data_IF_777215804757
#
_entry.id   IF_777215804757
#
_cell.length_a   1.000
_cell.length_b   1.000
_cell.length_c   1.000
_cell.angle_alpha   90.00
_cell.angle_beta   90.00
_cell.angle_gamma   90.00
#
_symmetry.space_group_name_H-M   'P 1'
#
loop_
_entity.id
_entity.type
_entity.pdbx_description
1 polymer ?
#
# COMPACT_ATOMS: atom_id res chain seq x y z
N UNK A 1 -19.79 -8.66 5.15
CA UNK A 1 -18.13 -9.14 5.09
C UNK A 1 -17.79 -9.46 6.28
N UNK A 2 -16.52 -10.44 6.41
CA UNK A 2 -16.14 -11.53 7.42
C UNK A 2 -14.33 -10.96 7.49
N UNK A 3 -13.49 -10.85 8.53
CA UNK A 3 -13.01 -10.52 9.13
C UNK A 3 -11.58 -12.16 9.29
N UNK A 4 -10.43 -11.62 8.38
CA UNK A 4 -9.42 -12.75 8.52
C UNK A 4 -8.34 -12.07 9.22
N UNK A 5 -8.04 -12.90 9.60
CA UNK A 5 -6.41 -12.35 10.28
C UNK A 5 -5.42 -13.68 10.10
N UNK A 6 -3.98 -13.45 9.93
CA UNK A 6 -2.92 -13.67 10.18
C UNK A 6 -1.86 -13.46 10.94
N UNK A 7 -1.38 -14.21 11.56
CA UNK A 7 -0.38 -14.00 12.19
C UNK A 7 0.98 -14.28 11.75
N UNK A 8 1.06 -14.73 10.62
CA UNK A 8 2.37 -14.80 9.94
C UNK A 8 2.68 -13.34 9.43
N UNK A 9 4.10 -12.98 9.80
CA UNK A 9 4.88 -12.57 9.40
C UNK A 9 5.64 -12.38 7.82
N UNK A 10 5.64 -13.80 7.58
CA UNK A 10 5.90 -13.91 6.65
C UNK A 10 5.05 -13.23 4.72
N UNK A 11 6.00 -12.48 4.32
CA UNK A 11 5.76 -11.74 2.87
C UNK A 11 5.13 -13.04 2.06
N UNK A 12 6.26 -13.91 1.88
CA UNK A 12 5.48 -14.66 0.27
C UNK A 12 3.59 -15.58 1.17
N UNK A 13 3.59 -15.55 1.97
CA UNK A 13 2.83 -16.49 2.67
C UNK A 13 1.26 -15.10 2.61
N UNK A 14 1.51 -14.51 3.28
CA UNK A 14 0.81 -13.22 3.05
C UNK A 14 0.32 -12.83 1.92
N UNK A 15 1.07 -12.31 0.89
CA UNK A 15 0.51 -12.44 -0.37
C UNK A 15 -0.31 -13.54 -1.27
N UNK A 16 0.10 -14.86 -0.80
CA UNK A 16 -0.43 -15.67 -1.22
C UNK A 16 -1.74 -16.24 -0.55
N UNK A 17 -1.97 -15.82 0.76
CA UNK A 17 -3.13 -15.69 1.77
C UNK A 17 -4.35 -14.52 0.98
N UNK A 18 -3.41 -13.54 0.55
CA UNK A 18 -4.49 -12.44 0.10
C UNK A 18 -5.13 -12.51 -1.68
N UNK A 19 -4.39 -13.56 -2.01
CA UNK A 19 -4.74 -13.94 -3.65
C UNK A 19 -5.46 -15.21 -3.33
N UNK A 20 -5.35 -15.81 -2.41
CA UNK A 20 -6.30 -16.71 -2.22
C UNK A 20 -7.55 -16.66 -2.39
N UNK A 21 -7.89 -15.24 -0.89
CA UNK A 21 -9.32 -15.08 -0.66
C UNK A 21 -10.00 -14.00 -2.02
N UNK A 22 -8.88 -13.52 -2.84
CA UNK A 22 -9.56 -12.80 -3.81
C UNK A 22 -9.91 -13.81 -4.99
N UNK A 23 -9.50 -15.08 -5.41
CA UNK A 23 -9.69 -15.98 -6.35
C UNK A 23 -10.70 -17.17 -6.17
N UNK A 24 -10.74 -17.47 -4.51
CA UNK A 24 -11.20 -18.56 -4.66
C UNK A 24 -12.85 -18.31 -3.20
N UNK A 25 -12.51 -17.33 -2.03
CA UNK A 25 -13.34 -16.79 -1.99
C UNK A 25 -14.68 -15.80 -2.31
N UNK A 26 -15.26 -16.21 -2.91
CA UNK A 26 -16.04 -15.75 -3.77
C UNK A 26 -17.70 -15.51 -2.84
N UNK A 27 -17.86 -16.18 -1.59
CA UNK A 27 -19.25 -16.05 -1.29
C UNK A 27 -19.44 -14.67 -0.32
N UNK A 28 -18.66 -14.25 0.21
CA UNK A 28 -18.77 -12.91 0.66
C UNK A 28 -17.22 -11.71 0.57
N UNK A 29 -17.28 -10.82 1.24
CA UNK A 29 -16.74 -9.66 1.02
C UNK A 29 -15.57 -9.81 2.37
N UNK A 30 -14.03 -9.37 2.17
CA UNK A 30 -13.50 -10.06 3.59
C UNK A 30 -12.46 -8.80 3.68
N UNK A 31 -12.36 -8.59 4.66
CA UNK A 31 -10.91 -7.66 5.46
C UNK A 31 -10.05 -8.37 5.98
N UNK A 32 -8.64 -8.36 5.86
CA UNK A 32 -7.69 -8.47 6.43
C UNK A 32 -6.77 -7.66 7.03
N UNK A 33 -6.28 -7.67 8.14
CA UNK A 33 -5.31 -6.85 8.50
C UNK A 33 -3.41 -7.87 8.72
N UNK A 34 -2.63 -7.67 8.29
CA UNK A 34 -1.43 -8.03 8.22
C UNK A 34 0.09 -7.15 8.45
N UNK A 35 0.69 -8.10 8.65
CA UNK A 35 2.25 -7.56 8.79
C UNK A 35 2.89 -8.45 7.74
N UNK A 36 4.41 -7.90 7.09
CA UNK A 36 5.43 -8.04 6.69
C UNK A 36 6.61 -7.59 7.55
N UNK A 37 7.73 -9.14 8.25
CA UNK A 37 8.97 -8.32 8.63
C UNK A 37 9.83 -8.59 7.54
N UNK A 38 10.22 -7.00 7.37
CA UNK A 38 11.86 -6.81 6.80
C UNK A 38 11.60 -7.23 5.14
N UNK A 39 11.37 -6.52 4.54
CA UNK A 39 10.68 -6.68 3.23
C UNK A 39 10.42 -5.64 2.46
N UNK A 40 10.66 -5.98 0.70
CA UNK A 40 10.56 -4.67 0.34
C UNK A 40 9.13 -5.45 -0.82
N UNK A 41 8.08 -4.95 -0.89
CA UNK A 41 7.49 -5.25 -1.66
C UNK A 41 7.35 -4.53 -3.07
N UNK A 42 7.79 -5.47 -4.40
CA UNK A 42 7.51 -4.89 -5.84
C UNK A 42 6.66 -4.74 -6.17
N UNK A 43 5.74 -4.05 -6.82
CA UNK A 43 4.55 -3.68 -7.72
C UNK A 43 4.63 -4.64 -9.03
N UNK A 44 3.96 -5.28 -9.09
CA UNK A 44 3.38 -6.06 -9.98
C UNK A 44 4.04 -5.73 -11.40
N UNK A 45 4.12 -4.80 -11.81
CA UNK A 45 4.77 -4.37 -13.65
C UNK A 45 5.82 -3.90 -13.51
N UNK A 46 6.72 -3.88 -11.82
CA UNK A 46 8.32 -2.87 -11.69
C UNK A 46 9.31 -3.92 -12.46
N UNK A 47 10.26 -3.21 -12.80
CA UNK A 47 11.46 -3.99 -13.12
C UNK A 47 12.44 -3.97 -11.25
N UNK A 48 12.53 -5.48 -10.78
CA UNK A 48 12.98 -5.01 -9.37
C UNK A 48 14.06 -4.72 -9.11
N UNK A 49 15.05 -5.01 -10.30
CA UNK A 49 16.36 -4.62 -9.88
C UNK A 49 16.91 -3.38 -10.28
N UNK A 50 15.48 -2.36 -10.80
CA UNK A 50 15.65 -0.86 -10.83
C UNK A 50 14.77 -0.50 -9.44
N UNK A 51 14.43 -1.41 -9.09
CA UNK A 51 13.59 -0.75 -7.47
C UNK A 51 14.13 -1.07 -6.08
N UNK A 52 15.16 -1.82 -5.80
CA UNK A 52 15.73 -2.03 -4.96
C UNK A 52 17.55 -1.59 -5.01
N UNK A 53 18.43 -1.70 -4.20
CA UNK A 53 19.79 -1.55 -3.63
C UNK A 53 20.05 -3.13 -3.12
N UNK A 54 20.16 -3.38 -4.39
CA UNK A 54 20.95 -5.23 -4.23
C UNK A 54 22.08 -5.32 -2.83
N UNK A 55 22.70 -4.45 -3.16
CA UNK A 55 23.85 -4.74 -1.80
C UNK A 55 23.18 -4.54 -0.47
N UNK A 56 22.49 -3.68 -0.46
CA UNK A 56 21.84 -2.97 0.80
C UNK A 56 20.58 -4.61 1.48
N UNK A 57 20.17 -5.09 0.26
CA UNK A 57 19.19 -6.31 0.14
C UNK A 57 19.72 -7.52 0.87
N UNK A 58 21.23 -7.34 0.63
CA UNK A 58 21.88 -8.53 1.19
C UNK A 58 22.53 -8.58 2.43
N UNK A 59 22.98 -7.31 2.43
CA UNK A 59 23.48 -6.56 4.01
C UNK A 59 22.54 -6.92 5.11
N UNK A 60 21.44 -6.51 4.72
CA UNK A 60 20.32 -6.24 5.84
C UNK A 60 19.20 -7.48 5.87
N UNK A 61 19.54 -8.74 4.93
CA UNK A 61 18.81 -9.83 4.58
C UNK A 61 17.33 -9.47 4.52
N UNK A 62 17.01 -8.36 3.81
CA UNK A 62 15.76 -8.21 3.19
C UNK A 62 15.03 -8.76 2.25
N UNK A 63 13.95 -9.51 2.64
CA UNK A 63 12.79 -10.55 1.68
C UNK A 63 12.40 -9.53 0.19
N UNK A 64 12.60 -9.70 -0.46
CA UNK A 64 11.98 -9.25 -2.08
C UNK A 64 11.10 -9.52 -2.75
N UNK A 65 9.49 -9.60 -2.21
CA UNK A 65 8.46 -10.24 -2.77
C UNK A 65 7.91 -9.05 -3.84
N UNK A 66 7.15 -9.49 -4.94
CA UNK A 66 6.11 -9.38 -6.05
C UNK A 66 4.73 -9.17 -5.46
N UNK A 67 4.00 -8.21 -5.41
CA UNK A 67 2.60 -8.05 -5.07
C UNK A 67 1.60 -8.77 -6.39
N UNK A 68 0.50 -8.42 -6.71
CA UNK A 68 -0.56 -8.70 -7.62
C UNK A 68 -0.81 -7.36 -7.90
N UNK A 69 -0.79 -6.37 -7.49
CA UNK A 69 -1.60 -5.37 -7.71
C UNK A 69 -0.04 -4.47 -8.40
N UNK A 70 -0.61 -3.28 -9.24
CA UNK A 70 0.15 -2.36 -9.64
C UNK A 70 0.76 -1.24 -8.81
N UNK A 71 1.64 -0.20 -8.69
CA UNK A 71 2.09 0.86 -8.11
C UNK A 71 3.48 0.36 -7.62
N UNK A 72 4.30 1.53 -7.06
CA UNK A 72 5.13 1.67 -6.54
C UNK A 72 5.73 0.18 -5.85
N UNK A 73 7.20 0.64 -5.45
CA UNK A 73 7.99 -0.19 -4.30
C UNK A 73 7.85 0.45 -3.13
N UNK A 74 7.50 -0.77 -1.70
CA UNK A 74 7.67 0.03 -0.60
C UNK A 74 8.38 -0.93 0.44
N UNK A 75 9.15 -0.70 1.61
CA UNK A 75 9.21 -1.10 2.57
C UNK A 75 8.18 -1.58 3.60
N UNK A 76 8.67 -2.70 4.10
CA UNK A 76 7.52 -2.91 5.53
C UNK A 76 8.66 -3.59 6.33
N UNK A 77 8.66 -3.07 7.74
CA UNK A 77 8.78 -4.02 9.02
C UNK A 77 7.79 -3.87 9.73
N UNK A 78 8.25 -4.61 11.05
CA UNK A 78 7.15 -4.81 12.20
C UNK A 78 6.80 -3.28 12.68
N UNK A 79 6.63 -2.34 11.96
CA UNK A 79 6.42 -0.81 12.14
C UNK A 79 5.21 -0.86 11.33
N UNK A 80 4.91 -1.36 10.29
CA UNK A 80 3.93 -0.93 8.98
C UNK A 80 2.92 -2.07 9.97
N UNK A 81 1.59 -1.47 9.31
CA UNK A 81 0.24 -2.55 9.75
C UNK A 81 -0.32 -2.06 8.02
N UNK A 82 -0.33 -3.84 7.30
CA UNK A 82 -1.01 -3.62 5.99
C UNK A 82 -2.98 -3.79 6.41
N UNK A 83 -3.73 -3.01 5.33
CA UNK A 83 -5.12 -3.48 5.41
C UNK A 83 -5.34 -3.98 3.85
N UNK A 84 -6.31 -5.18 3.51
CA UNK A 84 -6.61 -5.78 2.51
C UNK A 84 -8.51 -5.77 2.54
N UNK A 85 -8.86 -5.00 1.87
CA UNK A 85 -10.70 -5.32 1.55
C UNK A 85 -10.74 -5.93 0.06
N UNK A 86 -11.32 -7.34 0.61
CA UNK A 86 -11.79 -7.39 -0.96
C UNK A 86 -13.43 -8.30 -1.37
N UNK A 87 -13.76 -7.05 -2.07
CA UNK A 87 -15.12 -6.89 -2.28
C UNK A 87 -15.63 -7.28 -3.93
N UNK A 88 -16.65 -7.61 -4.24
CA UNK A 88 -17.65 -8.06 -4.97
C UNK A 88 -18.09 -6.48 -5.52
N UNK A 89 -17.32 -6.51 -7.40
CA UNK A 89 -17.63 -5.14 -7.95
C UNK A 89 -17.94 -5.33 -9.38
N UNK A 90 -18.54 -5.12 -9.79
CA UNK A 90 -19.12 -5.98 -11.33
C UNK A 90 -18.52 -5.31 -11.80
N UNK A 91 -18.33 -4.01 -12.18
CA UNK A 91 -17.82 -2.81 -12.96
C UNK A 91 -16.42 -2.47 -12.35
N UNK A 92 -15.70 -2.94 -13.51
CA UNK A 92 -14.08 -2.29 -12.94
C UNK A 92 -13.59 -0.59 -13.04
N UNK A 93 -14.62 -0.13 -13.57
CA UNK A 93 -14.32 1.34 -14.38
C UNK A 93 -14.95 2.21 -13.12
N UNK A 94 -15.88 1.43 -12.20
CA UNK A 94 -16.60 2.15 -11.08
C UNK A 94 -16.03 1.86 -9.53
N UNK A 95 -14.41 1.36 -9.86
CA UNK A 95 -14.16 1.45 -8.31
C UNK A 95 -13.63 2.67 -8.16
N UNK A 96 -13.82 2.78 -7.20
CA UNK A 96 -13.71 4.36 -5.93
C UNK A 96 -12.85 4.01 -4.96
N UNK A 97 -11.65 4.57 -5.29
CA UNK A 97 -10.59 4.11 -4.08
C UNK A 97 -11.13 4.54 -2.68
N UNK A 98 -11.89 5.83 -2.98
CA UNK A 98 -12.43 6.90 -1.66
C UNK A 98 -13.24 5.38 -0.70
N UNK A 99 -13.99 4.97 -1.35
CA UNK A 99 -14.74 3.89 -0.63
C UNK A 99 -14.07 2.73 0.51
N UNK A 100 -12.80 2.78 0.09
CA UNK A 100 -11.84 1.78 0.86
C UNK A 100 -11.53 2.24 1.70
N UNK A 101 -10.16 3.47 1.68
CA UNK A 101 -9.87 4.31 2.29
C UNK A 101 -10.48 5.04 3.67
N UNK A 102 -12.21 5.28 2.86
CA UNK A 102 -12.79 6.14 4.28
C UNK A 102 -12.77 5.47 5.57
N UNK A 103 -13.20 4.15 5.75
CA UNK A 103 -13.15 3.06 6.65
C UNK A 103 -11.94 3.54 7.58
N UNK A 104 -10.83 3.95 7.36
CA UNK A 104 -9.28 3.94 7.80
C UNK A 104 -9.30 4.92 8.41
N UNK A 105 -9.98 6.13 7.18
CA UNK A 105 -9.28 7.55 7.43
C UNK A 105 -10.87 7.93 9.15
N UNK A 106 -12.00 7.11 9.07
CA UNK A 106 -12.64 7.90 9.60
C UNK A 106 -11.80 6.88 11.19
N UNK A 107 -11.43 5.85 11.48
CA UNK A 107 -10.95 5.52 12.58
C UNK A 107 -9.56 6.36 12.72
N UNK A 108 -8.86 6.82 11.71
CA UNK A 108 -7.83 7.61 12.26
C UNK A 108 -8.57 9.09 12.72
N UNK A 109 -9.29 9.79 12.27
CA UNK A 109 -10.37 10.73 12.50
C UNK A 109 -10.28 10.44 14.56
N UNK A 110 -11.06 9.60 14.72
CA UNK A 110 -11.60 9.02 16.51
C UNK A 110 -10.14 8.99 16.72
N UNK A 111 -9.21 9.09 16.81
CA UNK A 111 -7.77 9.26 17.56
C UNK A 111 -7.50 10.58 17.57
N UNK A 112 -8.21 11.43 16.90
CA UNK A 112 -7.62 13.05 16.78
C UNK A 112 -6.69 13.67 16.19
N UNK A 113 -6.64 12.43 14.94
CA UNK A 113 -5.85 12.85 13.80
C UNK A 113 -6.40 13.49 12.82
N UNK A 114 -5.69 14.74 12.05
CA UNK A 114 -6.54 15.10 10.95
C UNK A 114 -5.78 14.44 9.46
N UNK A 115 -6.74 13.07 9.77
CA UNK A 115 -6.16 11.82 8.22
C UNK A 115 -7.51 12.82 7.05
N UNK A 116 -7.31 12.73 5.82
CA UNK A 116 -7.64 12.84 4.92
C UNK A 116 -6.64 12.57 3.53
N UNK A 117 -7.66 12.09 2.30
CA UNK A 117 -7.13 12.04 1.02
C UNK A 117 -6.14 12.41 0.43
N UNK A 118 -5.37 12.39 0.21
CA UNK A 118 -4.19 13.22 -1.31
C UNK A 118 -4.38 12.57 -2.65
N UNK A 119 -4.45 13.26 -3.50
CA UNK A 119 -4.30 12.80 -4.92
C UNK A 119 -5.37 11.35 -5.38
N UNK A 120 -4.38 10.22 -5.16
CA UNK A 120 -5.71 9.49 -5.62
C UNK A 120 -5.28 7.81 -4.97
N UNK A 121 -4.46 7.65 -4.21
CA UNK A 121 -4.34 6.94 -3.63
C UNK A 121 -3.74 7.04 -2.01
N UNK A 122 -3.51 8.25 -1.56
CA UNK A 122 -2.44 8.11 -0.09
C UNK A 122 -3.48 8.57 0.56
N UNK A 123 -2.97 8.21 1.97
CA UNK A 123 -3.88 8.90 3.05
C UNK A 123 -2.72 9.71 4.11
N UNK A 124 -2.94 11.05 3.81
CA UNK A 124 -1.83 12.01 4.55
C UNK A 124 -2.68 12.44 6.23
N UNK A 125 -1.44 12.81 6.91
CA UNK A 125 -2.09 13.53 8.15
C UNK A 125 -1.03 14.49 8.29
N UNK A 126 -1.87 15.58 8.87
CA UNK A 126 -1.36 17.09 8.57
C UNK A 126 -0.33 17.14 7.36
N UNK A 127 -0.57 16.73 6.01
CA UNK A 127 0.46 16.98 5.25
C UNK A 127 1.67 15.54 5.07
N UNK A 128 1.76 14.93 6.18
CA UNK A 128 2.55 13.38 6.10
C UNK A 128 1.60 12.36 5.20
N UNK A 129 2.64 12.10 4.37
CA UNK A 129 1.19 10.47 3.94
C UNK A 129 1.93 9.56 4.91
N UNK A 130 1.21 8.92 5.26
CA UNK A 130 1.26 7.70 6.54
C UNK A 130 0.22 6.53 5.64
N UNK A 131 -0.34 6.37 4.37
CA UNK A 131 -0.48 5.40 3.56
C UNK A 131 -0.23 5.42 2.35
N UNK A 132 0.10 4.55 1.50
CA UNK A 132 -0.23 4.07 0.04
C UNK A 132 -0.44 3.21 0.01
N UNK A 133 -1.86 3.49 -1.06
CA UNK A 133 -3.02 1.94 -1.52
C UNK A 133 -2.43 1.77 -2.86
N UNK A 134 -2.91 0.45 -3.20
CA UNK A 134 -3.06 -0.13 -4.49
C UNK A 134 -4.01 -1.07 -4.98
N UNK A 135 -4.65 -1.18 -5.71
CA UNK A 135 -6.34 -1.98 -6.20
C UNK A 135 -5.74 -3.41 -7.17
N UNK A 136 -6.48 -4.49 -7.41
CA UNK A 136 -6.37 -5.41 -8.26
C UNK A 136 -7.73 -5.74 -8.89
N UNK A 137 -8.64 -5.46 -9.83
CA UNK A 137 -10.13 -6.32 -9.98
C UNK A 137 -9.14 -7.57 -11.07
N UNK A 138 -9.70 -8.44 -10.84
CA UNK A 138 -9.96 -9.86 -11.12
C UNK A 138 -11.59 -10.67 -10.58
N UNK A 139 -11.91 -11.22 -11.96
CA UNK A 139 -13.24 -11.73 -12.02
C UNK A 139 -14.64 -11.23 -11.02
N UNK A 140 -15.04 -10.10 -11.31
CA UNK A 140 -16.01 -9.62 -10.44
C UNK A 140 -15.10 -9.17 -9.60
N UNK A 141 -14.49 -9.36 -8.64
CA UNK A 141 -14.08 -8.56 -7.44
C UNK A 141 -13.06 -7.76 -7.73
N UNK A 142 -12.64 -6.73 -6.16
CA UNK A 142 -11.27 -6.16 -6.32
C UNK A 142 -10.89 -5.99 -5.01
N UNK A 143 -9.45 -6.46 -4.97
CA UNK A 143 -8.42 -6.21 -4.30
C UNK A 143 -8.35 -4.75 -4.16
N UNK A 144 -8.72 -4.60 -2.70
CA UNK A 144 -7.92 -3.09 -2.09
C UNK A 144 -6.61 -3.15 -1.41
N UNK A 145 -5.87 -3.02 -1.61
CA UNK A 145 -4.82 -3.25 -0.27
C UNK A 145 -3.76 -1.76 0.03
N UNK A 146 -3.80 -1.94 1.60
CA UNK A 146 -2.46 -0.49 2.19
C UNK A 146 -2.33 -0.67 3.35
N UNK A 147 -1.23 0.42 2.72
CA UNK A 147 0.15 -0.04 4.12
C UNK A 147 -0.18 1.14 5.24
N UNK A 148 -0.08 0.46 6.46
CA UNK A 148 -0.12 2.33 7.89
C UNK A 148 1.19 2.20 8.43
N UNK A 149 1.48 3.23 7.96
CA UNK A 149 2.89 3.32 8.24
C UNK A 149 3.14 4.00 9.78
N UNK A 150 2.84 2.96 10.52
CA UNK A 150 2.40 2.96 12.21
C UNK A 150 3.82 3.77 12.88
N UNK A 151 5.13 3.00 12.80
CA UNK A 151 6.09 2.83 13.32
C UNK A 151 7.09 2.45 12.40
N UNK A 152 7.23 2.56 11.31
CA UNK A 152 8.09 1.90 9.79
C UNK A 152 9.73 2.88 10.25
N UNK A 153 10.59 1.82 10.04
CA UNK A 153 12.08 2.55 9.85
C UNK A 153 12.40 2.75 8.49
N UNK A 154 11.92 4.42 8.41
CA UNK A 154 11.73 4.92 7.16
C UNK A 154 13.65 5.07 6.64
N UNK A 155 14.45 5.01 8.02
CA UNK A 155 16.23 5.25 7.01
C UNK A 155 16.07 4.24 6.29
N UNK A 156 15.64 2.56 7.05
CA UNK A 156 16.15 1.52 6.42
C UNK A 156 15.31 1.49 4.79
N UNK A 157 13.86 1.84 4.65
CA UNK A 157 13.17 1.89 3.74
C UNK A 157 14.36 2.87 2.46
N UNK A 158 14.46 3.75 3.11
CA UNK A 158 15.51 5.02 2.25
C UNK A 158 17.00 4.18 1.83
N UNK A 159 17.13 3.35 2.43
CA UNK A 159 18.63 2.41 2.55
C UNK A 159 18.53 1.16 1.33
N UNK A 160 17.06 0.94 1.35
CA UNK A 160 16.92 -0.30 0.63
C UNK A 160 16.41 -0.44 -0.92
N UNK A 161 15.74 0.97 -0.96
CA UNK A 161 15.00 0.81 -2.05
C UNK A 161 15.75 2.20 -2.95
N UNK A 162 16.29 1.86 -4.64
CA UNK A 162 16.55 2.53 -4.98
C UNK A 162 15.41 3.87 -5.49
N UNK A 163 15.79 4.88 -5.26
CA UNK A 163 14.75 6.39 -5.87
C UNK A 163 15.26 6.41 -6.88
N UNK A 164 14.65 6.40 -8.08
CA UNK A 164 15.03 6.89 -9.30
C UNK A 164 15.10 8.43 -9.12
N UNK A 165 16.58 9.11 -9.29
CA UNK A 165 16.57 10.90 -9.26
C UNK A 165 15.36 11.36 -10.35
N UNK A 166 15.25 11.01 -11.79
CA UNK A 166 14.42 11.42 -12.39
C UNK A 166 13.15 11.39 -11.93
N UNK A 167 12.50 10.36 -11.21
CA UNK A 167 11.14 9.94 -10.80
C UNK A 167 10.90 11.83 -9.45
N UNK A 168 12.36 12.10 -8.71
CA UNK A 168 12.29 13.02 -7.99
C UNK A 168 12.10 14.62 -8.78
N UNK A 169 12.92 14.67 -9.78
CA UNK A 169 12.68 15.65 -10.94
C UNK A 169 11.13 15.67 -11.27
N UNK A 170 10.46 14.98 -11.75
CA UNK A 170 8.99 15.10 -12.70
C UNK A 170 8.39 15.42 -11.65
N UNK A 171 8.37 14.81 -10.47
CA UNK A 171 7.19 15.31 -9.42
C UNK A 171 6.94 16.86 -8.80
N UNK A 172 8.45 17.40 -9.19
CA UNK A 172 8.49 19.03 -8.39
C UNK A 172 8.72 19.13 -7.08
N UNK A 173 8.83 18.24 -6.57
CA UNK A 173 9.05 18.42 -5.04
C UNK A 173 10.29 18.60 -4.34
N UNK A 174 10.45 19.00 -3.57
CA UNK A 174 11.69 19.46 -2.48
C UNK A 174 11.41 17.82 -1.36
N UNK A 175 12.46 17.42 -1.31
CA UNK A 175 12.73 15.93 -0.96
C UNK A 175 11.30 14.67 -0.54
N UNK A 176 11.24 13.94 -1.14
CA UNK A 176 10.38 12.64 -0.54
C UNK A 176 10.21 12.25 0.99
N UNK A 177 11.07 12.67 1.49
CA UNK A 177 11.68 12.28 2.93
C UNK A 177 10.58 13.58 3.53
N UNK A 178 10.76 14.72 3.10
CA UNK A 178 9.36 15.50 4.13
C UNK A 178 7.96 15.34 4.05
N UNK A 179 7.85 14.25 3.21
CA UNK A 179 6.76 13.86 2.90
C UNK A 179 5.67 12.45 3.93
N UNK A 180 6.59 11.50 4.08
CA UNK A 180 6.46 10.63 4.66
C UNK A 180 6.54 10.91 6.23
N UNK A 181 5.40 10.13 6.85
CA UNK A 181 5.70 9.99 8.08
C UNK A 181 4.98 8.90 8.88
N UNK A 182 5.39 8.46 10.15
CA UNK A 182 4.78 7.83 11.04
C UNK A 182 2.99 8.05 12.02
N UNK A 183 2.31 7.19 11.88
CA UNK A 183 1.30 7.83 12.86
C UNK A 183 1.18 7.29 13.66
N UNK A 184 2.57 6.99 14.79
CA UNK A 184 2.84 6.85 16.29
C UNK A 184 3.04 8.30 16.69
N UNK A 185 3.79 8.57 15.73
CA UNK A 185 4.91 10.13 15.76
C UNK A 185 3.69 11.45 15.81
N UNK A 186 2.33 11.20 14.72
CA UNK A 186 1.70 12.66 14.79
C UNK A 186 0.35 12.32 15.74
N UNK A 187 0.77 10.92 16.30
CA UNK A 187 0.20 10.28 17.56
C UNK A 187 -0.21 10.96 18.58
N UNK A 188 1.38 11.09 18.65
CA UNK A 188 2.18 11.39 19.99
C UNK A 188 1.78 12.83 20.45
N UNK A 189 2.63 13.98 19.38
CA UNK A 189 2.14 14.90 18.81
C UNK A 189 0.82 15.43 19.39
N UNK A 190 -0.77 14.62 19.09
CA UNK A 190 -2.21 14.97 19.06
C UNK A 190 -2.03 14.48 20.22
N UNK A 191 -1.63 13.94 20.61
CA UNK A 191 -1.69 13.49 22.40
C UNK A 191 -1.58 14.94 23.15
N UNK A 192 -0.12 15.21 22.96
CA UNK A 192 0.41 16.38 23.59
C UNK A 192 -0.33 17.40 23.47
N UNK A 193 -0.84 18.12 22.10
CA UNK A 193 -1.60 19.04 21.89
C UNK A 193 -2.97 19.17 22.79
N UNK A 194 -3.19 18.13 22.40
CA UNK A 194 -5.10 17.97 23.74
C UNK A 194 -4.40 18.15 25.26
N UNK A 195 -3.54 17.78 25.25
CA UNK A 195 -3.22 17.56 27.22
C UNK A 195 -2.57 19.38 27.25
N UNK A 196 -1.70 19.99 26.36
CA UNK A 196 -2.18 20.95 26.57
C UNK A 196 -2.67 22.20 26.75
N UNK A 197 -4.01 22.03 25.38
CA UNK A 197 -5.15 22.73 25.20
C UNK A 197 -6.29 22.25 26.64
N UNK A 198 -6.02 21.26 26.69
CA UNK A 198 -6.72 20.63 28.50
C UNK A 198 -6.33 21.62 29.86
N UNK A 199 -5.08 21.82 29.55
CA UNK A 199 -4.52 22.06 30.71
C UNK A 199 -5.17 23.42 30.46
N UNK A 200 -4.84 24.31 29.56
CA UNK A 200 -5.20 25.63 29.38
C UNK A 200 -6.44 26.14 29.77
N UNK A 201 -7.26 24.98 28.92
CA UNK A 201 -9.07 24.77 29.43
C UNK A 201 -8.76 24.76 31.15
N UNK A 202 -8.37 24.24 31.53
CA UNK A 202 -8.55 24.26 33.45
C UNK A 202 -7.93 25.58 33.68
N UNK A 203 -7.01 26.21 33.19
CA UNK A 203 -6.29 27.12 33.78
C UNK A 203 -7.47 28.02 33.48
N UNK A 204 -8.13 28.23 32.55
CA UNK A 204 -8.46 29.27 32.03
C UNK A 204 -10.09 29.20 32.66
N UNK A 205 -10.50 27.96 33.04
CA UNK A 205 -11.82 27.49 33.95
C UNK A 205 -11.29 27.91 35.32
N UNK A 206 -9.78 27.76 35.76
CA UNK A 206 -10.02 28.36 37.08
C UNK A 206 -10.01 29.80 37.43
N UNK A 207 -9.81 30.23 36.41
CA UNK A 207 -9.73 31.83 36.10
C UNK A 207 -11.56 32.30 36.28
N UNK A 208 -11.84 31.26 35.12
CA UNK A 208 -13.32 31.81 34.90
C UNK A 208 -14.06 31.41 35.76
N UNK A 209 -14.06 30.07 36.63
CA UNK A 209 -14.64 29.66 37.80
C UNK A 209 -14.92 31.25 38.99
N UNK A 210 -13.33 31.59 39.23
CA UNK A 210 -12.89 32.69 40.07
C UNK A 210 -14.16 33.79 39.60
N UNK A 211 -14.53 34.06 38.12
CA UNK A 211 -15.07 35.46 37.72
C UNK A 211 -16.55 34.99 37.42
N UNK A 212 -16.79 33.66 37.90
CA UNK A 212 -18.07 33.00 38.20
C UNK A 212 -18.98 32.94 36.37
N UNK A 213 -18.50 31.76 35.76
CA UNK A 213 -18.55 31.61 34.46
C UNK A 213 -18.29 29.88 33.99
N UNK A 214 -19.23 29.29 34.03
CA UNK A 214 -19.20 27.75 34.01
C UNK A 214 -19.58 27.50 31.86
N UNK A 215 -18.59 26.33 31.81
CA UNK A 215 -19.27 25.49 30.13
C UNK A 215 -18.20 24.28 30.77
N UNK A 216 -19.00 22.72 30.14
CA UNK A 216 -18.15 21.85 30.17
C UNK A 216 -17.55 20.89 29.55
N UNK A 217 -16.11 19.65 30.03
CA UNK A 217 -15.09 19.47 28.93
C UNK A 217 -14.73 17.85 29.07
N UNK A 218 -16.11 17.02 28.88
CA UNK A 218 -15.88 15.60 29.17
C UNK A 218 -15.62 14.88 28.04
N UNK A 219 -15.78 15.16 26.67
CA UNK A 219 -15.61 14.21 25.59
C UNK A 219 -14.13 13.92 25.07
N UNK A 220 -13.15 15.25 25.27
CA UNK A 220 -11.58 15.39 24.82
C UNK A 220 -11.65 14.27 25.84
N UNK A 221 -11.67 14.05 27.08
CA UNK A 221 -10.83 12.83 28.15
C UNK A 221 -11.39 11.38 27.76
N UNK A 222 -12.28 11.06 27.08
CA UNK A 222 -12.17 9.64 26.85
C UNK A 222 -11.83 8.71 25.69
N UNK A 223 -10.83 9.85 25.01
CA UNK A 223 -10.23 9.22 23.91
C UNK A 223 -8.98 8.96 23.92
N UNK A 224 -7.92 9.76 25.28
CA UNK A 224 -6.84 9.71 25.84
C UNK A 224 -6.75 8.43 26.78
N UNK A 225 -7.69 8.06 27.34
CA UNK A 225 -7.87 7.15 28.33
C UNK A 225 -7.75 5.42 27.03
N UNK A 226 -8.67 5.51 25.89
CA UNK A 226 -7.97 4.29 25.44
C UNK A 226 -7.01 3.62 24.41
N UNK A 227 -6.51 4.89 24.65
CA UNK A 227 -5.12 4.71 24.04
C UNK A 227 -3.99 4.78 25.18
N UNK A 228 -4.23 5.28 26.08
CA UNK A 228 -3.74 5.03 27.83
C UNK A 228 -1.90 5.15 27.30
N UNK A 229 -1.15 4.89 28.17
CA UNK A 229 0.77 4.92 28.10
C UNK A 229 1.07 4.10 26.82
N UNK A 230 0.12 3.59 26.31
CA UNK A 230 0.51 1.88 25.11
C UNK A 230 0.33 2.58 23.73
N UNK A 231 1.12 3.45 22.93
CA UNK A 231 1.57 3.52 21.89
C UNK A 231 2.09 2.16 21.08
N UNK A 232 1.98 1.12 21.46
CA UNK A 232 2.75 -0.02 20.58
C UNK A 232 1.58 -0.27 19.09
N UNK A 233 2.24 -1.01 18.16
CA UNK A 233 2.03 -0.96 17.16
C UNK A 233 0.79 -1.87 17.67
N UNK A 234 0.56 -3.64 18.60
CA UNK A 234 -0.95 -4.68 19.00
C UNK A 234 -1.58 -3.43 19.27
N UNK A 235 -1.62 -2.39 20.08
CA UNK A 235 -2.77 -1.54 20.63
C UNK A 235 -3.46 -0.94 19.18
N UNK A 236 -2.39 -0.25 18.24
CA UNK A 236 -2.85 0.00 17.66
C UNK A 236 -4.20 -0.76 16.77
N UNK A 237 -3.38 -1.94 16.26
CA UNK A 237 -4.05 -2.81 15.58
C UNK A 237 -5.43 -3.33 16.34
N UNK A 238 -5.25 -3.66 17.53
CA UNK A 238 -6.62 -3.73 18.26
C UNK A 238 -7.22 -2.76 18.05
N UNK A 239 -7.02 -1.87 18.09
CA UNK A 239 -8.14 -0.51 18.21
C UNK A 239 -8.49 -0.72 16.60
N UNK A 240 -8.01 -0.33 16.18
CA UNK A 240 -8.40 -0.42 14.42
C UNK A 240 -9.13 -1.34 13.61
N UNK A 241 -8.52 -2.89 14.14
CA UNK A 241 -9.80 -4.03 13.91
C UNK A 241 -10.49 -3.98 14.80
N UNK A 242 -11.30 -3.31 16.44
CA UNK A 242 -12.64 -2.68 16.65
C UNK A 242 -13.14 -1.97 15.71
N UNK A 243 -12.35 -0.98 15.17
CA UNK A 243 -13.41 -0.20 14.37
C UNK A 243 -14.10 -0.21 13.23
N UNK A 244 -13.14 -0.94 12.34
CA UNK A 244 -13.21 -2.12 11.50
C UNK A 244 -14.13 -2.92 11.48
N UNK A 245 -14.31 -4.09 12.67
CA UNK A 245 -15.30 -4.78 12.51
C UNK A 245 -16.34 -4.37 13.77
N UNK A 246 -16.67 -3.20 14.06
CA UNK A 246 -17.64 -2.86 14.96
C UNK A 246 -19.37 -3.22 14.65
N UNK A 247 -19.56 -3.41 12.81
CA UNK A 247 -21.05 -3.20 12.66
C UNK A 247 -21.23 -5.11 12.71
N UNK A 248 -20.58 -5.77 13.59
CA UNK A 248 -20.73 -6.88 14.31
C UNK A 248 -20.42 -7.89 12.51
N UNK A 249 -18.70 -7.57 12.17
CA UNK A 249 -18.18 -8.56 11.28
C UNK A 249 -17.62 -9.65 11.62
N UNK A 250 -17.89 -10.96 11.47
CA UNK A 250 -17.55 -12.33 12.06
C UNK A 250 -16.20 -12.57 11.60
N UNK A 251 -15.28 -13.02 12.49
CA UNK A 251 -13.89 -13.68 12.72
C UNK A 251 -13.92 -15.32 11.53
N UNK A 252 -13.60 -15.03 10.55
CA UNK A 252 -13.48 -16.37 10.05
C UNK A 252 -12.09 -16.95 9.99
N UNK A 253 -11.76 -18.64 9.88
CA UNK A 253 -10.73 -18.84 9.81
C UNK A 253 -10.73 -19.60 8.40
N UNK A 254 -9.41 -20.29 8.07
CA UNK A 254 -9.10 -20.79 6.70
C UNK A 254 -9.84 -22.46 7.35
N UNK A 255 -10.00 -23.02 6.58
CA UNK A 255 -10.11 -24.77 6.33
C UNK A 255 -8.57 -25.23 6.42
N UNK A 256 -8.14 -26.22 6.79
CA UNK A 256 -7.30 -26.93 6.44
C UNK A 256 -6.82 -27.04 5.54
N UNK A 257 -7.72 -27.31 4.36
CA UNK A 257 -7.60 -27.42 2.90
C UNK A 257 -7.22 -26.37 2.00
N UNK A 258 -7.66 -25.22 2.54
CA UNK A 258 -7.58 -23.90 2.43
C UNK A 258 -5.82 -23.29 2.33
N UNK A 259 -5.67 -23.83 4.00
CA UNK A 259 -4.37 -23.79 3.84
C UNK A 259 -3.22 -23.80 3.08
N UNK A 260 -3.52 -25.30 3.47
CA UNK A 260 -2.71 -26.20 1.82
C UNK A 260 -2.77 -25.61 0.65
N UNK A 261 -4.03 -25.14 0.12
CA UNK A 261 -4.01 -24.25 -1.21
C UNK A 261 -2.97 -22.74 -0.78
N UNK A 262 -2.90 -21.95 0.18
CA UNK A 262 -2.49 -20.79 0.45
C UNK A 262 -1.01 -21.40 -0.05
N UNK A 263 -0.35 -22.33 0.91
CA UNK A 263 0.81 -22.76 0.87
C UNK A 263 1.76 -23.44 -0.67
N UNK A 264 -0.06 -23.55 -1.40
CA UNK A 264 0.83 -24.24 -2.68
C UNK A 264 1.10 -23.03 -3.72
N UNK A 265 0.28 -21.98 -3.19
CA UNK A 265 0.21 -20.78 -4.05
C UNK A 265 1.16 -19.91 -3.80
N UNK A 266 1.69 -20.40 -1.92
CA UNK A 266 2.83 -19.07 -2.16
C UNK A 266 4.11 -20.15 -2.62
N UNK A 267 4.20 -21.43 -2.64
CA UNK A 267 5.38 -22.31 -3.12
C UNK A 267 5.37 -22.29 -4.76
N UNK A 268 4.16 -22.31 -5.50
CA UNK A 268 4.53 -22.33 -6.95
C UNK A 268 4.48 -20.79 -7.34
N UNK A 269 4.58 -20.02 -6.54
CA UNK A 269 4.57 -18.38 -7.04
C UNK A 269 5.43 -17.50 -6.68
N UNK A 270 4.79 -17.57 -5.36
CA UNK A 270 5.75 -16.08 -4.45
C UNK A 270 6.86 -16.40 -3.67
N UNK A 271 7.18 -17.35 -3.31
CA UNK A 271 8.62 -18.01 -3.24
C UNK A 271 9.35 -17.93 -4.25
N UNK A 272 8.94 -18.22 -5.71
CA UNK A 272 9.86 -18.48 -6.92
C UNK A 272 10.75 -16.87 -7.14
N UNK A 273 11.99 -17.09 -7.23
CA UNK A 273 12.72 -16.64 -8.44
C UNK A 273 11.86 -15.59 -9.36
N UNK A 274 11.23 -16.57 -10.27
CA UNK A 274 10.79 -16.32 -11.80
C UNK A 274 9.62 -14.96 -11.50
N UNK A 275 9.01 -14.86 -10.23
CA UNK A 275 7.62 -13.82 -10.11
C UNK A 275 8.33 -12.81 -9.65
N UNK A 276 9.28 -12.98 -8.83
CA UNK A 276 9.85 -11.57 -8.13
C UNK A 276 11.18 -11.15 -8.81
N UNK A 277 11.98 -11.88 -9.46
CA UNK A 277 13.13 -10.89 -10.37
C UNK A 277 13.08 -11.61 -11.60
N UNK A 278 12.18 -12.34 -12.27
CA UNK A 278 12.18 -13.09 -13.48
C UNK A 278 11.94 -11.46 -14.43
N UNK A 279 10.78 -10.77 -14.00
CA UNK A 279 10.14 -9.44 -15.25
C UNK A 279 11.38 -8.58 -15.83
N UNK A 280 13.20 -9.32 -15.68
CA UNK A 280 13.78 -8.19 -16.30
C UNK A 280 14.36 -8.66 -17.35
N UNK A 281 14.27 -7.84 -18.10
CA UNK A 281 14.65 -7.67 -19.83
C UNK A 281 15.74 -6.64 -20.29
N UNK A 282 17.32 -7.46 -20.49
CA UNK A 282 17.37 -6.64 -21.00
C UNK A 282 17.63 -6.32 -22.59
N UNK A 283 17.45 -5.30 -23.34
CA UNK A 283 16.83 -4.30 -24.28
C UNK A 283 17.99 -3.53 -24.98
N UNK A 284 17.51 -3.58 -26.03
CA UNK A 284 18.11 -2.93 -27.54
C UNK A 284 17.26 -1.26 -27.44
N UNK A 285 16.74 -1.75 -27.38
CA UNK A 285 15.29 -0.19 -26.77
C UNK A 285 14.89 -0.04 -25.85
N UNK A 286 15.08 1.27 -25.22
CA UNK A 286 14.01 1.52 -23.89
C UNK A 286 12.98 2.75 -23.91
N UNK A 287 11.77 3.06 -24.43
CA UNK A 287 11.24 4.29 -23.99
C UNK A 287 10.33 4.48 -22.16
N UNK A 288 10.54 5.86 -22.27
CA UNK A 288 9.94 6.06 -20.96
C UNK A 288 9.01 6.96 -21.27
N UNK A 289 7.68 7.30 -20.65
CA UNK A 289 7.07 8.29 -20.98
C UNK A 289 6.07 8.55 -18.89
N UNK A 290 5.99 9.40 -18.79
CA UNK A 290 5.56 9.92 -17.65
C UNK A 290 3.87 11.10 -17.55
N UNK A 291 2.65 10.22 -17.27
CA UNK A 291 1.69 10.44 -17.37
C UNK A 291 1.20 10.52 -15.97
N UNK A 292 -0.49 11.16 -15.77
CA UNK A 292 -0.59 11.58 -14.72
C UNK A 292 -1.25 10.04 -13.60
N UNK A 293 -0.91 9.08 -14.25
CA UNK A 293 -1.41 7.78 -13.56
C UNK A 293 -0.43 7.04 -13.28
N UNK A 294 1.04 7.15 -13.70
CA UNK A 294 2.34 6.94 -13.31
C UNK A 294 3.33 7.04 -14.29
N UNK A 295 4.71 6.74 -14.41
CA UNK A 295 5.20 6.49 -14.87
C UNK A 295 4.99 4.80 -15.65
N UNK A 296 6.07 4.73 -17.31
CA UNK A 296 6.21 3.31 -17.82
C UNK A 296 6.84 3.78 -18.64
N UNK A 297 7.33 2.30 -19.20
CA UNK A 297 8.81 1.76 -19.47
C UNK A 297 8.45 0.37 -20.39
N UNK A 298 8.56 1.01 -21.88
CA UNK A 298 8.93 -0.75 -22.73
C UNK A 298 10.30 -0.23 -23.15
N UNK A 299 10.36 -1.92 -22.45
CA UNK A 299 12.25 -3.03 -23.14
C UNK A 299 11.52 -3.39 -23.82
N UNK A 300 12.49 -3.44 -24.92
CA UNK A 300 12.24 -3.71 -26.56
C UNK A 300 13.90 -4.80 -26.92
N UNK A 301 13.73 -5.60 -27.08
CA UNK A 301 14.77 -6.72 -27.87
C UNK A 301 14.39 -6.73 -29.56
N UNK A 302 15.36 -6.32 -30.10
CA UNK A 302 15.31 -6.78 -31.88
C UNK A 302 15.99 -7.58 -32.23
N UNK A 303 15.18 -8.38 -33.31
CA UNK A 303 15.72 -9.41 -34.38
C UNK A 303 16.13 -9.02 -35.58
N UNK A 304 16.49 -8.72 -36.09
CA UNK A 304 16.92 -8.28 -37.73
C UNK A 304 15.35 -6.88 -37.96
N UNK A 305 15.12 -6.14 -36.87
CA UNK A 305 14.57 -5.05 -36.86
C UNK A 305 13.17 -5.42 -36.59
N UNK A 306 12.94 -6.79 -36.43
CA UNK A 306 11.73 -7.20 -35.55
C UNK A 306 11.75 -7.25 -34.09
N UNK A 307 10.67 -7.40 -33.64
CA UNK A 307 10.51 -7.15 -32.03
C UNK A 307 10.64 -8.77 -31.79
N UNK A 308 11.75 -9.33 -30.90
CA UNK A 308 11.86 -10.40 -30.88
C UNK A 308 11.52 -10.55 -29.11
N UNK A 309 11.17 -9.94 -28.10
CA UNK A 309 10.77 -9.97 -26.93
C UNK A 309 10.75 -7.96 -26.66
N UNK A 310 9.19 -7.86 -25.44
CA UNK A 310 9.14 -6.69 -24.91
C UNK A 310 8.62 -7.00 -23.62
N UNK A 311 9.03 -6.05 -22.92
CA UNK A 311 8.56 -5.98 -21.56
C UNK A 311 7.59 -4.44 -21.20
N UNK A 312 6.74 -4.25 -20.53
CA UNK A 312 6.21 -3.16 -20.30
C UNK A 312 6.36 -2.93 -18.66
N UNK A 313 7.22 -2.07 -18.34
CA UNK A 313 7.08 -1.51 -16.73
C UNK A 313 6.66 0.26 -16.26
N UNK A 314 6.29 0.12 -14.93
CA UNK A 314 6.13 1.27 -14.69
C UNK A 314 5.48 1.19 -12.85
N UNK A 315 5.04 1.98 -12.76
CA UNK A 315 4.61 2.19 -11.18
C UNK A 315 3.06 3.03 -11.55
N UNK A 316 2.47 2.45 -12.49
CA UNK A 316 1.13 2.63 -12.87
C UNK A 316 -0.10 1.34 -12.52
N UNK A 317 -1.13 1.64 -11.97
CA UNK A 317 -2.28 0.46 -12.18
C UNK A 317 -3.24 0.90 -13.35
N UNK A 318 -3.55 -0.42 -13.58
CA UNK A 318 -3.87 -0.94 -14.83
C UNK A 318 -5.03 -1.66 -14.74
N UNK A 319 -6.07 -2.28 -15.59
CA UNK A 319 -7.04 -3.19 -15.73
C UNK A 319 -6.82 -4.04 -16.71
N UNK A 320 -5.43 -3.69 -17.64
CA UNK A 320 -5.22 -4.71 -18.66
C UNK A 320 -4.41 -5.33 -18.09
N UNK A 321 -4.24 -6.72 -19.35
CA UNK A 321 -3.35 -7.64 -19.32
C UNK A 321 -2.04 -7.76 -20.10
N UNK A 322 -1.13 -7.06 -19.34
CA UNK A 322 0.07 -6.66 -19.71
C UNK A 322 0.63 -7.58 -21.28
N UNK A 323 0.50 -8.89 -20.31
CA UNK A 323 1.31 -10.41 -20.99
C UNK A 323 0.90 -9.87 -22.03
N UNK A 324 -0.76 -10.24 -22.54
CA UNK A 324 -1.60 -9.95 -23.35
C UNK A 324 -0.70 -8.90 -24.66
N UNK A 325 -0.88 -7.70 -24.21
CA UNK A 325 -0.47 -6.59 -24.89
C UNK A 325 1.62 -7.00 -25.25
N UNK A 326 2.23 -7.35 -24.46
CA UNK A 326 3.66 -7.76 -24.77
C UNK A 326 3.82 -8.63 -25.61
N UNK A 327 2.83 -9.78 -25.35
CA UNK A 327 2.73 -10.73 -26.79
C UNK A 327 2.55 -10.62 -27.95
N UNK A 328 1.27 -9.79 -28.43
CA UNK A 328 1.34 -8.61 -29.20
C UNK A 328 1.90 -8.09 -29.80
N UNK A 329 3.23 -7.63 -29.37
CA UNK A 329 4.40 -6.99 -30.47
C UNK A 329 5.17 -7.98 -31.06
N UNK A 330 5.10 -9.03 -30.01
CA UNK A 330 6.23 -10.18 -30.83
C UNK A 330 6.17 -10.04 -32.04
N UNK A 331 7.49 -10.31 -33.40
CA UNK A 331 7.62 -10.65 -34.17
C UNK A 331 6.89 -9.24 -35.00
N UNK A 332 6.37 -8.21 -34.91
CA UNK A 332 6.32 -7.00 -35.94
C UNK A 332 7.26 -6.16 -35.78
N UNK A 333 7.52 -5.39 -37.09
CA UNK A 333 8.39 -4.44 -37.27
C UNK A 333 8.22 -3.07 -35.99
N UNK A 334 9.83 -2.87 -35.69
CA UNK A 334 9.80 -1.95 -34.52
C UNK A 334 9.15 -0.26 -35.32
N UNK A 335 7.95 0.14 -34.82
CA UNK A 335 7.67 1.76 -35.08
C UNK A 335 7.58 2.67 -33.81
N UNK A 336 8.53 3.75 -33.55
CA UNK A 336 8.13 3.99 -32.25
C UNK A 336 7.00 4.68 -31.77
N UNK A 337 6.53 5.47 -32.87
CA UNK A 337 4.61 6.18 -32.78
C UNK A 337 4.01 5.05 -32.32
N UNK A 338 4.07 4.24 -32.56
CA UNK A 338 3.50 3.01 -32.47
C UNK A 338 3.23 2.65 -30.95
N UNK A 339 4.27 2.16 -30.61
CA UNK A 339 4.84 1.83 -29.17
C UNK A 339 4.56 3.18 -28.01
N UNK A 340 4.62 4.66 -28.54
CA UNK A 340 4.22 5.33 -27.83
C UNK A 340 3.08 6.07 -28.12
N UNK A 341 1.89 5.44 -28.75
CA UNK A 341 0.39 5.17 -28.37
C UNK A 341 0.04 4.41 -27.79
N UNK A 342 0.60 3.16 -27.73
CA UNK A 342 0.63 1.73 -26.97
C UNK A 342 0.91 2.29 -25.45
N UNK A 343 1.63 2.94 -25.24
CA UNK A 343 2.33 3.42 -23.67
C UNK A 343 1.04 4.19 -23.44
N UNK A 344 1.06 4.62 -24.10
CA UNK A 344 -0.09 5.95 -23.80
C UNK A 344 -1.58 5.11 -23.47
N UNK A 345 -2.25 4.39 -24.68
CA UNK A 345 -3.36 3.66 -23.77
C UNK A 345 -3.25 2.85 -22.89
N UNK A 346 -2.17 2.08 -22.22
CA UNK A 346 -2.12 1.10 -21.37
C UNK A 346 -2.36 1.89 -19.70
N UNK A 347 -1.46 3.30 -19.92
CA UNK A 347 -2.34 3.73 -18.49
C UNK A 347 -3.67 4.66 -18.52
N UNK A 348 -4.03 4.71 -19.85
CA UNK A 348 -5.63 5.46 -19.88
C UNK A 348 -6.46 4.55 -19.43
#
# INVERSE_FOLDING_TARGET
>A
MKYIETYSTNPYYNLALEQYILENRTDDDYLMLWQNDNTIVIGRNQNTYAEINADAVVRYKVNVVRRGTGGGAVYHDLGNLNYSFITREADAEKIAFEKFVYPIIKALRKLGLNAETSGRNDIIIDGCKVSGVAQRYYQGRVLHHGTLLYNENLDMANEVLHVDPDKIKAKGVKSVRSRIGNIRELLSIALIKNEIEASADIAQKTADEAAGKLGNPAEGRKMIEQFGADLSLPAFWAYLKSELTADGMQQEQLTPEELAQVEKIKTEKYDTWEWNYGRSLEADIVRKAHYPQGWIEARIQLDHGRIKDARIYGDFMTPKDLTQIEQSLIGREYHEEEIDKLLEDVVK
#
